data_IF_627854661708
#
_entry.id   IF_627854661708
#
_cell.length_a   1.000
_cell.length_b   1.000
_cell.length_c   1.000
_cell.angle_alpha   90.00
_cell.angle_beta   90.00
_cell.angle_gamma   90.00
#
_symmetry.space_group_name_H-M   'P 1'
#
loop_
_entity.id
_entity.type
_entity.pdbx_description
1 polymer ?
#
# COMPACT_ATOMS: atom_id res chain seq x y z
N UNK A 1 3.77 -3.54 -15.44
CA UNK A 1 4.10 -5.01 -15.02
C UNK A 1 3.03 -5.62 -15.91
N UNK A 2 2.89 -6.38 -16.55
CA UNK A 2 1.95 -7.64 -16.91
C UNK A 2 1.40 -8.60 -15.89
N UNK A 3 0.44 -8.46 -15.73
CA UNK A 3 -0.51 -9.77 -14.98
C UNK A 3 0.54 -10.89 -14.64
N UNK A 4 0.69 -11.53 -15.76
CA UNK A 4 1.77 -12.72 -15.97
C UNK A 4 2.91 -12.96 -15.68
N UNK A 5 3.82 -12.02 -15.32
CA UNK A 5 4.63 -11.38 -14.77
C UNK A 5 5.27 -11.78 -13.40
N UNK A 6 3.59 -11.21 -12.61
CA UNK A 6 3.65 -10.97 -11.48
C UNK A 6 3.20 -12.58 -11.05
N UNK A 7 2.34 -13.08 -11.62
CA UNK A 7 2.37 -14.75 -11.52
C UNK A 7 3.53 -15.43 -11.60
N UNK A 8 4.02 -15.39 -12.78
CA UNK A 8 5.56 -15.89 -12.66
C UNK A 8 6.39 -16.17 -11.74
N UNK A 9 6.69 -14.75 -10.98
CA UNK A 9 7.69 -14.36 -10.20
C UNK A 9 7.13 -14.75 -8.65
N UNK A 10 5.99 -15.23 -8.82
CA UNK A 10 4.90 -15.68 -7.10
C UNK A 10 5.33 -14.79 -6.29
N UNK A 11 5.13 -13.06 -7.32
CA UNK A 11 5.21 -11.56 -6.29
C UNK A 11 4.02 -11.77 -5.75
N UNK A 12 2.52 -12.82 -5.77
CA UNK A 12 1.25 -12.51 -5.25
C UNK A 12 1.30 -12.93 -3.69
N UNK A 13 1.96 -12.65 -3.02
CA UNK A 13 2.00 -13.33 -1.56
C UNK A 13 1.38 -12.03 -0.62
N UNK A 14 1.60 -12.19 0.69
CA UNK A 14 1.06 -11.03 2.19
C UNK A 14 2.08 -9.86 2.14
N UNK A 15 3.19 -10.14 1.62
CA UNK A 15 4.72 -9.80 1.50
C UNK A 15 4.60 -8.31 0.80
N UNK A 16 3.81 -8.39 -0.73
CA UNK A 16 3.68 -7.32 -1.18
C UNK A 16 2.11 -6.87 -1.32
N UNK A 17 2.84 -5.13 -1.84
CA UNK A 17 1.25 -4.06 -1.77
C UNK A 17 1.28 -3.73 -2.93
N UNK A 18 0.32 -4.14 -3.74
CA UNK A 18 0.41 -3.38 -5.27
C UNK A 18 -0.92 -1.97 -5.03
N UNK A 19 -0.58 -0.89 -5.51
CA UNK A 19 -1.54 0.25 -6.11
C UNK A 19 -1.64 0.54 -7.38
N UNK A 20 -2.95 -0.16 -8.03
CA UNK A 20 -2.94 0.18 -9.24
C UNK A 20 -3.84 2.03 -9.23
N UNK A 21 -2.97 2.42 -10.35
CA UNK A 21 -3.84 3.73 -10.68
C UNK A 21 -4.60 3.73 -11.72
N UNK A 22 -5.64 3.04 -12.41
CA UNK A 22 -6.32 2.55 -13.11
C UNK A 22 -7.72 3.31 -12.26
N UNK A 23 -8.67 3.75 -12.80
CA UNK A 23 -10.00 3.80 -11.81
C UNK A 23 -11.43 2.81 -11.93
N UNK A 24 -10.66 1.77 -13.03
CA UNK A 24 -11.52 0.56 -13.68
C UNK A 24 -10.56 -0.87 -13.30
N UNK A 25 -10.43 -0.96 -12.05
CA UNK A 25 -10.10 -1.97 -11.20
C UNK A 25 -11.15 -3.06 -11.16
N UNK A 26 -12.26 -2.81 -10.86
CA UNK A 26 -13.49 -3.83 -10.42
C UNK A 26 -13.83 -4.25 -11.80
N UNK A 27 -13.20 -4.11 -13.21
CA UNK A 27 -13.61 -4.62 -14.13
C UNK A 27 -12.68 -5.76 -14.60
N UNK A 28 -11.62 -6.46 -14.19
CA UNK A 28 -10.42 -6.85 -13.94
C UNK A 28 -11.21 -8.21 -13.35
N UNK A 29 -10.39 -9.26 -13.81
CA UNK A 29 -10.60 -10.66 -13.01
C UNK A 29 -9.70 -10.84 -11.90
N UNK A 30 -9.29 -10.70 -10.52
CA UNK A 30 -9.01 -10.62 -10.11
C UNK A 30 -8.51 -11.70 -8.94
N UNK A 31 -9.44 -13.22 -9.59
CA UNK A 31 -9.39 -14.54 -8.66
C UNK A 31 -8.19 -15.08 -8.40
N UNK A 32 -7.26 -14.71 -9.19
CA UNK A 32 -5.41 -15.19 -9.15
C UNK A 32 -5.00 -14.37 -7.39
N UNK A 33 -5.68 -13.37 -7.29
CA UNK A 33 -5.20 -12.17 -6.28
C UNK A 33 -5.91 -12.53 -4.71
N UNK A 34 -7.27 -13.02 -4.76
CA UNK A 34 -8.07 -13.01 -3.88
C UNK A 34 -7.89 -14.38 -3.02
N UNK A 35 -7.10 -15.05 -2.72
CA UNK A 35 -6.91 -16.03 -1.84
C UNK A 35 -5.72 -16.24 -1.10
N UNK A 36 -4.61 -14.93 -2.02
CA UNK A 36 -2.94 -15.05 -1.11
C UNK A 36 -2.75 -14.04 -0.31
N UNK A 37 -3.97 -13.54 0.10
CA UNK A 37 -3.67 -12.31 1.28
C UNK A 37 -3.10 -10.85 0.77
N UNK A 38 -2.91 -10.89 -0.60
CA UNK A 38 -2.12 -10.01 -1.59
C UNK A 38 -3.09 -7.95 -1.18
N UNK A 39 -2.01 -7.42 -0.37
CA UNK A 39 -2.32 -5.80 -0.27
C UNK A 39 -3.03 -5.32 -1.59
N UNK A 40 -4.26 -4.81 -2.15
CA UNK A 40 -4.07 -4.16 -3.14
C UNK A 40 -5.26 -2.66 -2.54
N UNK A 41 -4.38 -1.72 -3.04
CA UNK A 41 -5.53 -0.28 -2.95
C UNK A 41 -5.81 0.06 -4.15
N UNK A 42 -6.49 0.91 -4.87
CA UNK A 42 -6.77 0.89 -6.24
C UNK A 42 -7.77 2.70 -5.86
N UNK A 43 -8.25 3.71 -6.58
CA UNK A 43 -9.01 4.78 -6.51
C UNK A 43 -10.07 3.84 -7.66
N UNK A 44 -11.74 5.04 -7.31
CA UNK A 44 -12.72 4.43 -8.34
C UNK A 44 -13.43 6.04 -8.40
N UNK A 45 -13.74 5.86 -9.56
CA UNK A 45 -14.24 7.52 -9.93
C UNK A 45 -15.76 7.52 -9.69
N UNK A 46 -16.27 6.71 -10.28
CA UNK A 46 -17.83 6.13 -10.45
C UNK A 46 -18.59 5.66 -9.21
N UNK A 47 -19.39 6.13 -8.23
CA UNK A 47 -19.69 6.12 -6.83
C UNK A 47 -21.02 4.56 -7.59
N UNK A 48 -20.75 3.63 -7.14
CA UNK A 48 -21.85 2.81 -7.38
C UNK A 48 -23.01 2.74 -5.68
N UNK A 49 -22.64 3.19 -5.25
CA UNK A 49 -23.35 3.53 -4.14
C UNK A 49 -24.72 4.86 -3.74
N UNK A 50 -24.08 5.58 -5.11
CA UNK A 50 -25.28 6.36 -5.34
C UNK A 50 -26.43 5.96 -5.96
N UNK A 51 -27.83 6.00 -5.46
CA UNK A 51 -28.57 5.27 -6.16
C UNK A 51 -29.18 6.21 -7.33
N UNK A 52 -28.99 7.35 -7.59
CA UNK A 52 -28.67 7.75 -9.07
C UNK A 52 -27.98 7.44 -9.89
N UNK A 53 -26.99 7.24 -9.53
CA UNK A 53 -25.57 6.61 -10.99
C UNK A 53 -26.93 5.39 -10.85
N UNK A 54 -27.06 4.42 -9.65
CA UNK A 54 -27.24 3.08 -9.78
C UNK A 54 -28.66 2.62 -10.74
N UNK A 55 -29.63 3.82 -10.06
CA UNK A 55 -30.88 3.91 -11.42
C UNK A 55 -30.34 4.13 -13.28
N UNK A 56 -29.61 4.91 -13.14
CA UNK A 56 -29.08 5.71 -14.33
C UNK A 56 -28.51 4.14 -15.18
N UNK A 57 -27.32 3.61 -14.08
CA UNK A 57 -27.05 2.55 -15.05
C UNK A 57 -27.98 1.04 -15.39
N UNK A 58 -28.77 1.07 -14.77
CA UNK A 58 -29.76 0.31 -14.51
C UNK A 58 -30.59 0.55 -15.89
N UNK A 59 -31.21 2.28 -15.93
CA UNK A 59 -31.69 2.45 -17.56
C UNK A 59 -30.90 2.12 -18.68
N UNK A 60 -29.51 2.47 -18.45
CA UNK A 60 -28.69 2.14 -19.68
C UNK A 60 -28.57 0.87 -20.30
N UNK A 61 -28.10 0.38 -19.16
CA UNK A 61 -28.24 -1.54 -19.26
C UNK A 61 -29.65 -1.60 -20.58
N UNK A 62 -31.00 -1.11 -19.91
CA UNK A 62 -31.99 -1.44 -20.87
C UNK A 62 -32.27 -1.33 -22.05
N UNK A 63 -31.67 0.08 -22.63
CA UNK A 63 -31.89 0.60 -23.76
C UNK A 63 -30.20 -0.15 -24.57
N UNK A 64 -29.34 -0.86 -24.30
CA UNK A 64 -28.46 -1.75 -24.88
C UNK A 64 -28.84 -2.33 -25.61
N UNK A 65 -28.54 -2.31 -27.32
CA UNK A 65 -28.61 -2.80 -28.85
C UNK A 65 -27.86 -4.04 -28.30
N UNK A 66 -28.10 -5.02 -28.73
CA UNK A 66 -27.40 -6.60 -28.79
C UNK A 66 -26.07 -6.69 -29.20
N UNK A 67 -25.12 -6.82 -28.73
CA UNK A 67 -23.70 -6.35 -29.36
C UNK A 67 -22.46 -5.96 -28.36
N UNK A 68 -23.25 -4.65 -27.84
CA UNK A 68 -22.11 -3.41 -27.03
C UNK A 68 -22.73 -3.25 -25.50
N UNK A 69 -22.43 -4.35 -24.92
CA UNK A 69 -22.27 -4.38 -23.19
C UNK A 69 -21.23 -3.23 -23.11
N UNK A 70 -22.00 -2.18 -22.74
CA UNK A 70 -21.03 -0.69 -21.81
C UNK A 70 -20.82 -1.23 -20.29
N UNK A 71 -21.27 -1.93 -19.77
CA UNK A 71 -21.89 -2.48 -18.71
C UNK A 71 -21.43 -3.50 -18.58
N UNK A 72 -19.97 -4.14 -17.67
CA UNK A 72 -19.84 -5.53 -18.21
C UNK A 72 -21.04 -6.32 -16.98
N UNK A 73 -20.93 -8.00 -17.17
CA UNK A 73 -21.88 -8.51 -16.07
C UNK A 73 -22.00 -8.48 -15.06
N UNK A 74 -21.35 -7.38 -14.64
CA UNK A 74 -21.36 -7.07 -12.87
C UNK A 74 -21.82 -5.72 -12.76
N UNK A 75 -22.43 -4.91 -13.52
CA UNK A 75 -22.87 -3.84 -13.56
C UNK A 75 -22.66 -2.59 -13.10
N UNK A 76 -20.94 -2.49 -13.78
CA UNK A 76 -19.91 -1.38 -13.27
C UNK A 76 -19.37 -1.26 -14.91
N UNK A 77 -19.61 0.38 -15.05
CA UNK A 77 -19.13 1.54 -16.63
C UNK A 77 -17.64 1.47 -15.87
N UNK A 78 -17.19 1.56 -17.28
CA UNK A 78 -15.48 1.89 -17.02
C UNK A 78 -15.56 3.67 -17.00
N UNK A 79 -14.66 4.11 -17.05
CA UNK A 79 -14.54 5.53 -16.46
C UNK A 79 -14.55 6.21 -17.91
N UNK A 80 -13.72 5.81 -18.56
CA UNK A 80 -13.79 6.32 -19.83
C UNK A 80 -15.82 6.56 -20.48
N UNK A 81 -16.14 5.67 -20.47
CA UNK A 81 -17.52 5.88 -21.05
C UNK A 81 -19.10 7.02 -19.97
N UNK A 82 -18.14 6.53 -18.46
CA UNK A 82 -19.10 7.36 -17.55
C UNK A 82 -18.40 8.94 -17.77
N UNK A 83 -17.05 9.20 -18.02
CA UNK A 83 -16.55 10.41 -18.81
C UNK A 83 -17.36 11.05 -19.95
N UNK A 84 -17.28 10.18 -20.75
CA UNK A 84 -18.40 10.46 -21.83
C UNK A 84 -19.23 11.36 -21.68
N UNK A 85 -20.52 10.24 -20.81
CA UNK A 85 -21.70 10.62 -20.94
C UNK A 85 -21.67 12.18 -20.30
N UNK A 86 -20.75 12.49 -19.07
CA UNK A 86 -20.70 13.23 -18.46
C UNK A 86 -20.68 14.52 -19.53
N UNK A 87 -19.64 14.28 -20.25
CA UNK A 87 -19.30 15.41 -21.05
C UNK A 87 -20.35 15.70 -21.99
N UNK A 88 -21.23 14.87 -22.44
CA UNK A 88 -22.08 15.39 -23.03
C UNK A 88 -22.88 16.11 -22.72
N UNK A 89 -23.46 15.61 -20.77
CA UNK A 89 -24.27 16.42 -20.39
C UNK A 89 -24.01 17.61 -20.10
N UNK A 90 -22.73 18.18 -19.42
CA UNK A 90 -22.00 19.24 -19.66
C UNK A 90 -22.24 20.40 -20.72
N UNK A 91 -22.13 20.14 -21.95
CA UNK A 91 -21.56 20.13 -23.32
C UNK A 91 -23.11 20.54 -23.72
N UNK A 92 -24.54 19.85 -23.66
CA UNK A 92 -25.74 20.06 -23.45
C UNK A 92 -26.18 21.21 -22.65
N UNK A 93 -25.80 21.01 -21.06
CA UNK A 93 -25.60 22.24 -19.85
C UNK A 93 -25.31 23.74 -20.28
N UNK A 94 -24.41 23.51 -21.41
CA UNK A 94 -23.42 25.21 -21.38
C UNK A 94 -24.11 25.70 -22.87
N UNK A 95 -24.69 24.77 -23.47
CA UNK A 95 -25.42 24.93 -24.69
C UNK A 95 -27.04 25.58 -24.32
N UNK A 96 -27.44 25.14 -23.50
CA UNK A 96 -28.82 25.30 -22.79
C UNK A 96 -28.69 27.12 -22.16
N UNK A 97 -27.47 27.07 -21.73
CA UNK A 97 -26.87 28.59 -21.26
C UNK A 97 -27.00 29.45 -22.09
N UNK A 98 -26.49 29.57 -22.97
CA UNK A 98 -25.84 29.88 -24.30
C UNK A 98 -26.93 30.41 -25.02
N UNK A 99 -28.02 29.50 -25.18
CA UNK A 99 -28.84 29.84 -26.47
C UNK A 99 -30.03 30.98 -25.35
N UNK A 100 -29.87 30.61 -23.92
CA UNK A 100 -30.76 31.57 -23.31
C UNK A 100 -30.24 32.90 -23.13
N UNK A 101 -28.86 33.34 -23.41
CA UNK A 101 -28.55 34.78 -23.56
C UNK A 101 -27.87 35.47 -24.68
N UNK A 102 -28.60 34.74 -25.41
CA UNK A 102 -27.97 35.11 -26.75
C UNK A 102 -28.48 33.63 -28.07
N UNK A 103 -28.92 34.39 -29.33
CA UNK A 103 -29.17 33.51 -30.67
C UNK A 103 -27.61 32.80 -30.90
N UNK A 104 -27.57 31.40 -30.80
CA UNK A 104 -26.91 30.16 -31.39
C UNK A 104 -26.50 30.65 -32.76
N UNK A 105 -25.90 31.08 -33.32
CA UNK A 105 -25.24 31.45 -35.12
C UNK A 105 -24.51 30.57 -35.72
N UNK A 106 -24.86 29.72 -36.17
CA UNK A 106 -23.82 28.73 -36.91
C UNK A 106 -22.82 29.17 -38.17
N UNK A 107 -21.64 29.00 -37.70
CA UNK A 107 -20.81 29.35 -39.19
C UNK A 107 -19.85 28.42 -39.59
N UNK A 108 -19.67 27.99 -41.03
CA UNK A 108 -18.47 27.79 -41.38
C UNK A 108 -17.23 28.04 -40.98
N UNK A 109 -16.30 27.28 -40.26
CA UNK A 109 -15.01 27.33 -39.86
C UNK A 109 -14.29 26.89 -40.55
N UNK A 110 -12.99 27.16 -41.04
CA UNK A 110 -11.82 26.51 -41.79
C UNK A 110 -10.59 26.70 -40.37
N UNK A 111 -9.72 25.63 -40.81
CA UNK A 111 -8.90 25.26 -39.77
C UNK A 111 -7.33 26.35 -40.17
N UNK A 112 -7.93 26.10 -41.56
CA UNK A 112 -6.74 27.50 -42.21
C UNK A 112 -6.31 28.86 -41.91
N UNK A 113 -7.74 28.86 -41.43
CA UNK A 113 -7.97 30.52 -41.35
C UNK A 113 -7.62 31.00 -40.58
N UNK A 114 -7.33 29.90 -38.65
CA UNK A 114 -7.68 30.70 -37.44
C UNK A 114 -8.46 31.61 -37.12
N UNK A 115 -9.71 31.73 -37.88
CA UNK A 115 -10.66 32.31 -37.33
C UNK A 115 -11.68 31.72 -36.48
N UNK A 116 -11.82 32.02 -35.06
CA UNK A 116 -12.42 31.35 -33.99
C UNK A 116 -14.16 32.02 -34.48
N UNK A 117 -14.93 31.07 -33.86
CA UNK A 117 -16.55 30.94 -33.49
C UNK A 117 -16.36 32.13 -32.90
N UNK A 118 -17.05 33.34 -33.00
CA UNK A 118 -17.47 34.54 -32.30
C UNK A 118 -18.28 33.93 -30.75
N UNK A 119 -18.75 33.12 -31.05
CA UNK A 119 -19.78 32.61 -29.62
C UNK A 119 -18.74 31.86 -28.68
N UNK A 120 -17.79 30.95 -29.20
CA UNK A 120 -17.01 29.90 -29.01
C UNK A 120 -16.57 30.37 -27.70
N UNK A 121 -16.03 31.77 -27.07
CA UNK A 121 -15.58 31.98 -25.74
C UNK A 121 -16.57 32.49 -25.15
N UNK A 122 -17.97 32.57 -25.08
CA UNK A 122 -19.31 32.57 -24.47
C UNK A 122 -19.36 30.97 -24.27
N UNK A 123 -19.62 30.10 -24.99
CA UNK A 123 -19.87 29.01 -24.43
C UNK A 123 -18.86 28.35 -23.96
N UNK A 124 -17.44 28.60 -24.12
CA UNK A 124 -16.22 28.14 -23.47
C UNK A 124 -16.39 28.86 -21.34
N UNK A 125 -16.77 29.50 -21.67
CA UNK A 125 -17.17 30.66 -20.26
C UNK A 125 -18.47 29.88 -19.59
N UNK A 126 -19.50 29.61 -20.31
CA UNK A 126 -20.87 28.72 -19.90
C UNK A 126 -20.64 27.19 -19.29
N UNK A 127 -19.22 26.72 -19.95
CA UNK A 127 -18.72 25.44 -19.51
C UNK A 127 -18.01 25.45 -18.32
N UNK A 128 -17.28 26.63 -18.14
CA UNK A 128 -16.27 26.58 -16.82
C UNK A 128 -17.59 26.97 -16.11
N UNK A 129 -18.46 27.65 -15.92
CA UNK A 129 -19.72 27.92 -14.79
C UNK A 129 -20.13 27.00 -14.26
N UNK A 130 -20.44 25.56 -14.86
CA UNK A 130 -21.55 24.58 -14.86
C UNK A 130 -21.35 23.89 -13.70
N UNK A 131 -21.94 23.37 -12.96
CA UNK A 131 -22.42 22.99 -11.39
C UNK A 131 -23.18 21.69 -11.88
N UNK A 132 -22.74 20.86 -12.29
CA UNK A 132 -23.53 19.76 -12.06
C UNK A 132 -23.39 18.20 -11.72
N UNK A 133 -24.38 17.51 -11.49
CA UNK A 133 -24.12 15.58 -10.49
C UNK A 133 -24.44 14.80 -12.16
N UNK A 134 -23.02 14.37 -12.42
CA UNK A 134 -22.67 13.34 -13.36
C UNK A 134 -22.65 11.71 -12.63
N UNK A 135 -21.96 11.05 -13.33
CA UNK A 135 -21.97 9.52 -13.28
C UNK A 135 -20.35 9.61 -12.43
N UNK A 136 -19.63 10.93 -12.61
CA UNK A 136 -18.44 10.34 -11.61
C UNK A 136 -18.61 11.86 -10.31
N UNK A 137 -19.66 11.68 -10.31
CA UNK A 137 -20.40 12.66 -8.93
C UNK A 137 -20.66 14.33 -9.39
N UNK A 138 -19.80 15.52 -8.34
CA UNK A 138 -20.36 16.82 -8.66
C UNK A 138 -19.06 16.95 -9.93
N UNK A 139 -19.45 17.63 -10.95
CA UNK A 139 -18.79 18.24 -11.98
C UNK A 139 -18.77 19.89 -11.76
N UNK A 140 -17.41 20.69 -11.81
CA UNK A 140 -17.19 21.79 -11.64
C UNK A 140 -16.11 22.00 -12.28
N UNK A 141 -15.70 23.20 -13.08
CA UNK A 141 -14.40 23.32 -13.63
C UNK A 141 -14.08 25.04 -13.46
N UNK A 142 -12.79 24.99 -13.18
CA UNK A 142 -11.34 26.21 -13.21
C UNK A 142 -10.42 26.02 -14.32
N UNK A 143 -10.66 27.21 -15.29
CA UNK A 143 -9.86 27.19 -16.26
C UNK A 143 -9.55 26.12 -17.33
N UNK A 144 -11.00 25.34 -17.81
CA UNK A 144 -11.12 24.15 -18.18
C UNK A 144 -10.45 22.66 -17.84
N UNK A 145 -9.69 23.08 -16.39
CA UNK A 145 -9.41 21.63 -15.68
C UNK A 145 -11.06 21.25 -14.72
N UNK A 146 -11.08 19.92 -14.31
CA UNK A 146 -12.17 19.58 -13.35
C UNK A 146 -11.36 19.64 -12.05
N UNK A 147 -12.38 20.54 -11.05
CA UNK A 147 -11.96 20.71 -9.40
C UNK A 147 -12.94 20.54 -8.87
N UNK A 148 -12.40 20.12 -7.65
CA UNK A 148 -13.37 19.69 -6.54
C UNK A 148 -14.21 18.44 -6.84
N UNK A 149 -13.45 16.85 -7.33
CA UNK A 149 -13.61 15.97 -7.64
C UNK A 149 -13.67 14.75 -6.22
N UNK A 150 -14.71 13.95 -6.18
CA UNK A 150 -14.14 13.30 -5.57
C UNK A 150 -13.84 11.41 -5.94
N UNK A 151 -12.44 11.04 -5.29
CA UNK A 151 -12.23 9.42 -5.62
C UNK A 151 -12.84 8.44 -4.34
N UNK A 152 -13.16 7.64 -4.64
CA UNK A 152 -13.27 6.27 -3.70
C UNK A 152 -11.93 5.26 -3.56
N UNK A 153 -11.55 5.02 -2.81
CA UNK A 153 -10.44 4.56 -2.16
C UNK A 153 -10.77 2.90 -1.73
N UNK A 154 -10.76 2.02 -2.82
CA UNK A 154 -10.44 0.71 -2.79
C UNK A 154 -9.88 -0.21 -1.78
N UNK A 155 -10.53 -0.94 -1.41
CA UNK A 155 -9.00 -2.07 -0.93
C UNK A 155 -9.70 -3.70 -1.22
N UNK A 156 -8.46 -4.53 -1.26
CA UNK A 156 -9.12 -6.21 -1.75
C UNK A 156 -9.01 -6.37 -0.37
N UNK A 157 -10.29 -7.04 0.27
CA UNK A 157 -10.58 -7.32 1.55
C UNK A 157 -11.80 -8.80 1.52
N UNK A 158 -10.89 -10.21 1.55
CA UNK A 158 -11.47 -11.16 1.94
C UNK A 158 -12.19 -11.43 0.69
N UNK A 159 -11.56 -11.64 -0.46
CA UNK A 159 -11.91 -11.71 -1.90
C UNK A 159 -12.90 -11.00 -2.47
N UNK A 160 -12.90 -9.99 -2.23
CA UNK A 160 -14.03 -8.80 -2.55
C UNK A 160 -12.88 -7.40 -2.70
N UNK A 161 -13.42 -6.56 -3.47
CA UNK A 161 -13.22 -5.02 -3.60
C UNK A 161 -14.01 -4.20 -2.27
N UNK A 162 -13.79 -3.70 -1.39
CA UNK A 162 -14.69 -2.56 -0.77
C UNK A 162 -13.87 -1.55 -0.81
N UNK A 163 -14.75 -0.56 -0.64
CA UNK A 163 -14.78 1.35 -0.34
C UNK A 163 -14.15 1.00 1.07
N UNK A 164 -13.23 2.18 0.95
CA UNK A 164 -12.48 1.65 2.81
C UNK A 164 -12.03 3.62 3.22
N UNK A 165 -12.55 4.54 2.22
CA UNK A 165 -12.37 5.58 2.35
C UNK A 165 -12.38 6.58 0.61
N UNK A 166 -12.31 7.98 1.14
CA UNK A 166 -12.66 8.84 -0.48
C UNK A 166 -11.35 9.59 -0.16
N UNK A 167 -11.10 9.88 -1.21
CA UNK A 167 -10.18 11.62 -1.40
C UNK A 167 -10.71 12.34 -2.38
N UNK A 168 -10.32 13.59 -1.87
CA UNK A 168 -10.48 14.86 -1.97
C UNK A 168 -9.77 16.23 -2.70
N UNK A 169 -9.47 17.04 -3.27
CA UNK A 169 -8.45 17.56 -3.71
C UNK A 169 -8.42 18.29 -2.13
N UNK A 170 -9.53 19.10 -1.49
CA UNK A 170 -9.29 19.80 -0.31
C UNK A 170 -8.96 19.04 0.63
N UNK A 171 -8.90 17.89 1.31
CA UNK A 171 -8.92 17.16 2.70
C UNK A 171 -7.81 16.19 2.01
N UNK A 172 -7.65 15.85 1.02
CA UNK A 172 -6.65 14.36 0.75
C UNK A 172 -7.25 12.81 1.55
N UNK A 173 -6.42 12.29 1.51
CA UNK A 173 -6.86 11.30 1.79
C UNK A 173 -7.71 10.83 3.35
N UNK A 174 -9.26 10.56 3.06
CA UNK A 174 -9.96 9.91 4.28
C UNK A 174 -10.14 8.45 4.37
N UNK A 175 -9.69 7.74 5.71
CA UNK A 175 -10.02 6.60 5.55
C UNK A 175 -11.18 6.29 6.51
N UNK A 176 -12.12 5.84 6.12
CA UNK A 176 -13.24 5.24 6.38
C UNK A 176 -12.89 4.11 7.12
N UNK A 177 -13.11 3.29 6.82
CA UNK A 177 -12.62 1.58 7.39
C UNK A 177 -11.19 1.69 7.57
N UNK A 178 -11.14 1.90 9.17
CA UNK A 178 -9.27 1.37 9.05
C UNK A 178 -9.33 0.18 9.49
N UNK A 179 -10.02 -0.76 9.86
CA UNK A 179 -10.13 -2.15 9.91
C UNK A 179 -9.62 -2.57 8.82
N UNK A 180 -10.11 -2.48 7.64
CA UNK A 180 -9.20 -2.81 6.52
C UNK A 180 -7.91 -3.12 5.95
N UNK A 181 -7.04 -1.62 6.90
CA UNK A 181 -5.89 -1.71 6.70
C UNK A 181 -5.34 -2.22 7.70
N UNK A 182 -5.54 -2.65 9.07
CA UNK A 182 -5.15 -2.88 10.47
C UNK A 182 -6.63 -4.17 10.44
N UNK A 183 -6.19 -5.23 10.36
CA UNK A 183 -6.92 -6.40 10.87
C UNK A 183 -6.58 -6.61 12.17
N UNK A 184 -7.43 -6.12 13.05
CA UNK A 184 -7.65 -6.25 14.33
C UNK A 184 -7.61 -7.95 15.19
N UNK A 185 -8.31 -9.14 13.99
CA UNK A 185 -8.49 -10.40 14.35
C UNK A 185 -6.67 -10.77 14.75
N UNK A 186 -7.13 -10.80 16.07
CA UNK A 186 -6.25 -11.84 17.35
C UNK A 186 -5.99 -13.54 16.21
N UNK A 187 -5.15 -13.24 15.51
CA UNK A 187 -4.80 -14.50 14.93
C UNK A 187 -3.49 -14.60 15.64
N UNK A 188 -3.18 -16.26 15.53
CA UNK A 188 -2.16 -16.46 16.57
C UNK A 188 -1.12 -16.80 15.92
N UNK A 189 -0.66 -15.13 15.80
CA UNK A 189 0.21 -15.07 14.92
C UNK A 189 2.01 -14.99 15.62
N UNK A 190 2.57 -15.88 15.11
CA UNK A 190 3.81 -16.44 15.68
C UNK A 190 4.60 -15.83 14.75
N UNK A 191 5.18 -14.99 15.38
CA UNK A 191 6.14 -14.19 15.13
C UNK A 191 8.05 -14.98 14.83
N UNK A 192 8.48 -14.83 13.59
CA UNK A 192 9.68 -15.40 13.48
C UNK A 192 10.96 -14.56 14.23
N UNK A 193 11.10 -14.52 14.89
CA UNK A 193 12.18 -13.82 16.03
C UNK A 193 13.66 -14.70 15.25
N UNK A 194 14.37 -14.20 14.51
CA UNK A 194 15.58 -14.37 14.40
C UNK A 194 16.69 -14.20 15.37
N UNK A 195 17.52 -14.69 15.90
CA UNK A 195 18.53 -14.74 16.32
C UNK A 195 20.23 -15.21 16.41
N UNK A 196 21.12 -14.52 17.20
CA UNK A 196 22.51 -15.54 16.76
C UNK A 196 22.89 -16.20 18.07
N UNK A 197 23.75 -17.04 17.73
CA UNK A 197 24.17 -17.41 19.27
C UNK A 197 25.48 -16.80 19.78
N UNK A 198 25.45 -16.39 20.99
CA UNK A 198 26.35 -15.89 21.67
C UNK A 198 26.36 -15.73 23.17
N UNK A 199 27.26 -16.79 23.74
CA UNK A 199 27.53 -16.53 25.26
C UNK A 199 27.75 -15.46 26.13
N UNK A 200 27.00 -15.51 27.08
CA UNK A 200 25.90 -16.15 27.64
C UNK A 200 24.27 -15.61 26.71
N UNK A 201 24.29 -14.79 26.07
CA UNK A 201 23.04 -14.30 25.89
C UNK A 201 22.35 -15.32 24.95
N UNK A 202 22.38 -15.93 23.78
CA UNK A 202 22.14 -16.67 23.68
C UNK A 202 22.85 -18.17 23.04
N UNK A 203 22.22 -19.20 23.98
CA UNK A 203 22.85 -20.76 23.89
C UNK A 203 21.93 -21.60 23.35
N UNK A 204 22.61 -22.51 22.51
CA UNK A 204 21.75 -24.07 22.06
C UNK A 204 22.16 -24.85 22.83
N UNK A 205 21.27 -25.82 23.53
CA UNK A 205 21.35 -26.54 24.29
C UNK A 205 21.56 -27.82 23.67
N UNK A 206 22.67 -28.79 24.60
CA UNK A 206 22.80 -30.01 23.61
C UNK A 206 22.31 -31.04 23.83
N UNK A 207 20.88 -31.01 24.46
CA UNK A 207 19.91 -32.25 24.57
C UNK A 207 19.62 -32.64 23.97
N UNK A 208 19.55 -33.74 23.40
CA UNK A 208 19.12 -34.52 21.78
C UNK A 208 17.73 -34.63 22.28
N UNK A 209 16.59 -34.37 22.99
CA UNK A 209 15.05 -34.49 23.19
C UNK A 209 14.35 -32.80 22.97
N UNK A 210 15.44 -31.97 22.53
CA UNK A 210 14.70 -30.50 22.89
C UNK A 210 14.20 -30.08 21.33
N UNK A 211 13.17 -29.70 20.67
CA UNK A 211 12.54 -29.50 19.64
C UNK A 211 11.72 -28.03 19.71
N UNK A 212 12.44 -26.61 18.79
CA UNK A 212 11.57 -25.81 18.87
C UNK A 212 12.50 -24.62 19.63
N UNK A 213 11.83 -23.71 20.01
CA UNK A 213 12.03 -23.04 21.08
C UNK A 213 12.77 -23.41 22.24
N UNK A 214 12.52 -24.46 22.70
CA UNK A 214 13.41 -25.24 23.74
C UNK A 214 14.46 -25.51 23.58
N UNK A 215 15.53 -25.71 22.57
CA UNK A 215 16.95 -25.52 22.41
C UNK A 215 17.42 -24.39 22.59
N UNK A 216 17.06 -22.98 22.96
CA UNK A 216 17.18 -22.20 23.13
C UNK A 216 17.39 -21.67 24.52
N UNK A 217 18.85 -21.15 25.29
CA UNK A 217 18.66 -20.38 26.52
C UNK A 217 19.59 -19.53 26.84
N UNK A 218 19.91 -18.63 27.65
CA UNK A 218 20.53 -17.59 27.57
C UNK A 218 19.52 -16.14 28.10
N UNK A 219 20.20 -15.16 28.14
CA UNK A 219 19.48 -14.00 28.56
C UNK A 219 18.39 -13.39 27.91
N UNK A 220 18.66 -13.32 26.44
CA UNK A 220 18.33 -12.60 25.56
C UNK A 220 17.01 -13.19 25.20
N UNK A 221 16.88 -14.98 25.32
CA UNK A 221 15.91 -15.62 26.03
C UNK A 221 14.55 -16.21 26.64
N UNK A 222 15.49 -15.24 27.71
CA UNK A 222 14.29 -15.37 29.11
C UNK A 222 13.63 -13.88 28.70
N UNK A 223 14.17 -12.91 28.31
CA UNK A 223 14.12 -10.97 28.10
C UNK A 223 12.97 -11.54 27.11
N UNK A 224 13.19 -12.43 25.74
CA UNK A 224 12.01 -12.67 25.05
C UNK A 224 10.38 -12.91 25.82
N UNK A 225 11.17 -14.03 26.12
CA UNK A 225 9.47 -14.80 26.72
C UNK A 225 8.91 -14.04 27.94
N UNK A 226 9.71 -12.73 28.35
CA UNK A 226 9.01 -12.05 29.00
C UNK A 226 8.33 -11.21 28.62
N UNK A 227 9.33 -10.46 27.42
CA UNK A 227 7.95 -9.46 26.44
C UNK A 227 6.72 -10.02 26.08
N UNK A 228 6.94 -11.28 25.30
CA UNK A 228 5.91 -12.33 24.80
C UNK A 228 4.68 -12.64 25.52
N UNK A 229 5.00 -12.72 27.12
CA UNK A 229 4.09 -13.13 28.07
C UNK A 229 3.02 -11.86 27.90
N UNK A 230 3.98 -10.55 28.61
CA UNK A 230 2.98 -9.41 28.66
C UNK A 230 2.55 -8.60 27.36
N UNK A 231 3.01 -8.78 25.80
CA UNK A 231 2.35 -7.96 25.41
C UNK A 231 1.01 -9.72 24.56
N UNK A 232 1.72 -10.67 24.26
CA UNK A 232 0.39 -11.63 24.06
C UNK A 232 0.67 -11.98 22.93
N UNK A 233 1.78 -12.07 22.55
CA UNK A 233 2.22 -12.46 21.09
C UNK A 233 2.68 -14.30 21.25
N UNK A 234 3.11 -15.15 20.57
CA UNK A 234 3.77 -15.88 19.96
C UNK A 234 4.91 -16.07 19.16
N UNK A 235 6.30 -16.78 19.43
CA UNK A 235 7.20 -16.61 18.22
C UNK A 235 7.79 -17.91 18.25
N UNK A 236 8.37 -17.89 17.22
CA UNK A 236 9.39 -19.25 17.14
C UNK A 236 10.84 -18.49 16.31
N UNK A 237 11.84 -19.27 17.22
CA UNK A 237 13.59 -18.66 17.67
C UNK A 237 14.13 -19.53 16.07
N UNK A 238 14.90 -18.51 15.22
CA UNK A 238 15.39 -19.12 14.13
C UNK A 238 16.94 -18.38 14.18
N UNK A 239 18.10 -19.87 13.98
CA UNK A 239 19.22 -18.90 13.62
C UNK A 239 19.46 -18.15 12.80
N UNK A 240 20.01 -16.95 12.34
CA UNK A 240 20.83 -16.31 11.21
C UNK A 240 21.04 -17.62 10.62
N UNK A 241 21.48 -17.29 8.97
CA UNK A 241 21.84 -18.49 8.31
C UNK A 241 23.38 -18.49 8.55
N UNK A 242 23.49 -17.44 8.44
CA UNK A 242 25.54 -16.68 8.03
C UNK A 242 26.38 -15.82 9.38
N UNK A 243 24.81 -16.53 9.83
CA UNK A 243 26.06 -16.46 11.79
C UNK A 243 26.21 -14.49 12.04
N UNK A 244 26.02 -13.89 11.40
CA UNK A 244 26.43 -12.51 11.34
C UNK A 244 25.47 -11.88 11.73
N UNK A 245 25.93 -10.48 12.66
CA UNK A 245 24.73 -9.52 12.78
C UNK A 245 24.16 -8.57 11.73
N UNK A 246 24.75 -8.27 10.59
CA UNK A 246 24.32 -6.89 9.65
C UNK A 246 25.68 -6.43 9.39
N UNK A 247 26.62 -6.09 8.26
CA UNK A 247 27.50 -5.41 7.88
C UNK A 247 26.90 -5.42 6.13
N UNK A 248 26.93 -4.25 6.05
CA UNK A 248 26.68 -3.48 4.60
C UNK A 248 27.99 -3.94 4.14
N UNK A 249 28.50 -4.61 2.55
CA UNK A 249 28.90 -4.12 1.82
C UNK A 249 29.09 -3.39 0.26
N UNK A 250 29.59 -2.59 0.53
CA UNK A 250 29.89 -1.55 -0.74
C UNK A 250 30.18 -1.83 -2.05
N UNK A 251 30.86 -2.89 -2.04
CA UNK A 251 30.74 -3.71 -3.46
C UNK A 251 29.48 -4.12 -3.98
N UNK A 252 28.81 -5.19 -3.08
CA UNK A 252 27.76 -5.69 -3.18
C UNK A 252 26.27 -4.64 -3.48
N UNK A 253 26.47 -4.13 -2.04
CA UNK A 253 25.30 -2.93 -2.23
C UNK A 253 24.57 -3.81 -1.15
N UNK A 254 24.79 -5.06 -0.91
CA UNK A 254 23.96 -5.56 0.24
C UNK A 254 24.11 -5.54 1.40
N UNK A 255 22.98 -5.94 2.62
CA UNK A 255 22.93 -6.01 4.00
C UNK A 255 23.31 -7.76 3.48
N UNK A 256 24.25 -8.09 4.87
CA UNK A 256 23.98 -9.35 5.18
C UNK A 256 23.32 -9.84 6.95
N UNK A 257 23.57 -10.99 7.47
CA UNK A 257 23.03 -11.34 8.81
C UNK A 257 21.69 -11.04 9.57
N UNK A 258 21.18 -10.85 10.29
CA UNK A 258 20.02 -10.54 11.11
C UNK A 258 19.34 -9.26 10.09
N UNK A 259 20.70 -8.17 9.98
CA UNK A 259 19.84 -7.04 9.25
C UNK A 259 19.33 -7.45 7.56
N UNK A 260 19.64 -8.54 7.03
CA UNK A 260 19.10 -8.50 5.88
C UNK A 260 17.88 -9.06 5.88
N UNK A 261 17.99 -10.46 7.13
CA UNK A 261 16.66 -11.19 7.19
C UNK A 261 15.42 -10.46 7.81
N UNK A 262 15.57 -8.83 8.36
CA UNK A 262 14.59 -8.51 8.58
C UNK A 262 14.48 -7.41 7.11
N UNK A 263 14.97 -6.98 6.73
CA UNK A 263 15.24 -5.87 5.45
C UNK A 263 13.99 -6.63 4.13
N UNK A 264 13.96 -7.85 4.43
CA UNK A 264 14.01 -9.65 3.61
C UNK A 264 12.51 -9.50 3.97
N UNK A 265 12.06 -9.16 4.84
CA UNK A 265 11.48 -9.56 5.39
C UNK A 265 10.84 -11.22 5.86
N UNK A 266 11.85 -12.15 6.02
CA UNK A 266 12.13 -13.07 6.40
C UNK A 266 12.19 -13.82 7.87
N UNK A 267 12.28 -12.47 8.65
CA UNK A 267 11.68 -12.27 10.07
C UNK A 267 11.26 -11.06 10.55
N UNK A 268 10.27 -11.12 11.55
CA UNK A 268 9.83 -10.30 12.16
C UNK A 268 10.49 -9.48 13.20
N UNK A 269 11.07 -10.26 14.33
CA UNK A 269 11.76 -9.19 14.75
C UNK A 269 13.41 -9.98 15.41
N UNK A 270 14.07 -9.07 15.84
CA UNK A 270 15.46 -9.36 15.78
C UNK A 270 15.75 -9.68 17.75
N UNK A 271 16.50 -10.69 18.34
CA UNK A 271 16.75 -10.51 19.82
C UNK A 271 18.41 -11.20 19.22
N UNK A 272 19.06 -9.98 20.05
CA UNK A 272 20.51 -10.94 20.28
C UNK A 272 21.33 -9.70 20.67
N UNK A 273 22.49 -9.54 21.45
CA UNK A 273 23.49 -8.43 21.52
C UNK A 273 23.96 -7.99 20.51
N UNK A 274 23.49 -7.48 19.67
CA UNK A 274 23.10 -6.70 18.60
C UNK A 274 23.72 -5.04 19.21
N UNK A 275 24.78 -4.62 18.82
CA UNK A 275 24.82 -3.27 19.12
C UNK A 275 23.99 -2.18 17.69
N UNK A 276 23.78 -0.97 18.31
CA UNK A 276 22.63 0.16 17.76
C UNK A 276 23.79 0.83 17.15
N UNK A 277 23.66 1.20 15.56
CA UNK A 277 24.39 2.06 14.46
C UNK A 277 23.93 2.79 13.95
N UNK A 278 24.21 3.77 13.21
CA UNK A 278 24.05 4.40 12.40
C UNK A 278 23.39 3.88 11.03
N UNK A 279 24.76 3.12 10.42
CA UNK A 279 24.44 2.30 9.26
C UNK A 279 22.90 1.11 9.46
N UNK A 280 22.68 0.73 10.64
CA UNK A 280 21.77 -0.65 10.77
C UNK A 280 20.59 0.25 10.96
N UNK A 281 20.36 1.65 11.83
CA UNK A 281 19.42 1.89 12.36
C UNK A 281 18.79 2.78 11.09
N UNK A 282 19.72 3.11 9.90
CA UNK A 282 18.96 3.32 8.57
C UNK A 282 18.17 2.72 7.88
N UNK A 283 18.16 1.31 8.39
CA UNK A 283 17.55 0.52 7.45
C UNK A 283 16.80 -0.45 8.60
N UNK A 284 16.81 -0.86 9.71
CA UNK A 284 16.13 -0.94 10.82
C UNK A 284 15.47 -0.56 11.83
N UNK A 285 14.94 -0.55 12.31
CA UNK A 285 14.17 -0.02 13.77
C UNK A 285 15.08 -0.58 15.07
N UNK A 286 15.42 -0.02 15.99
CA UNK A 286 15.57 -0.33 16.78
C UNK A 286 14.74 0.36 18.21
N UNK A 287 14.53 -0.98 19.45
CA UNK A 287 14.13 -0.45 20.20
C UNK A 287 14.85 0.50 21.71
N UNK A 288 14.41 1.40 22.26
CA UNK A 288 15.17 1.82 23.75
C UNK A 288 16.38 0.36 24.21
N UNK A 289 17.52 0.64 24.17
CA UNK A 289 19.09 -0.23 24.65
C UNK A 289 18.12 -0.87 26.05
N UNK A 290 18.71 -1.97 26.04
CA UNK A 290 17.89 -2.97 27.36
C UNK A 290 19.16 -3.20 28.61
N UNK A 291 20.83 -2.59 27.69
CA UNK A 291 22.23 -3.07 28.16
C UNK A 291 22.91 -1.94 28.20
N UNK A 292 23.65 -1.05 29.00
CA UNK A 292 24.62 -0.13 28.36
C UNK A 292 25.86 -1.01 28.39
N UNK A 293 26.74 -0.93 27.44
CA UNK A 293 28.25 -1.46 27.56
C UNK A 293 29.04 -0.31 26.72
N UNK A 294 30.05 -0.42 27.50
CA UNK A 294 31.15 0.76 26.92
C UNK A 294 32.37 -0.69 26.61
N UNK A 295 33.33 0.36 26.00
CA UNK A 295 35.09 -0.40 25.58
C UNK A 295 35.53 -0.74 26.97
N UNK A 296 35.63 -2.04 27.00
CA UNK A 296 36.85 -2.71 28.37
C UNK A 296 37.89 -2.89 27.61
N UNK A 297 38.61 -2.82 28.64
CA UNK A 297 40.51 -3.18 28.49
C UNK A 297 40.45 -4.49 28.82
N UNK A 298 40.82 -5.96 28.62
CA UNK A 298 40.80 -6.87 29.47
C UNK A 298 42.45 -7.16 29.25
N UNK A 299 43.29 -7.19 30.84
CA UNK A 299 44.69 -7.55 30.18
C UNK A 299 44.84 -8.80 31.21
N UNK A 300 46.23 -9.58 30.83
CA UNK A 300 46.38 -10.60 31.75
C UNK A 300 46.87 -10.23 33.05
N UNK A 301 46.18 -10.59 34.04
CA UNK A 301 46.27 -10.32 36.21
C UNK A 301 47.91 -11.18 35.89
N UNK A 302 49.13 -10.32 35.72
CA UNK A 302 50.19 -10.43 36.28
C UNK A 302 50.74 -11.17 37.24
N UNK A 303 51.39 -13.13 37.04
CA UNK A 303 52.06 -13.54 37.92
C UNK A 303 52.59 -13.32 38.58
N UNK A 304 53.32 -12.74 39.71
CA UNK A 304 54.21 -12.79 40.56
C UNK A 304 55.73 -12.39 39.70
N UNK A 305 56.48 -11.33 39.86
CA UNK A 305 58.08 -11.29 39.59
C UNK A 305 59.34 -12.02 40.18
N UNK A 306 59.61 -12.71 39.52
CA UNK A 306 61.03 -13.22 39.91
C UNK A 306 61.50 -12.57 41.18
N UNK A 307 61.53 -12.90 42.85
CA UNK A 307 62.11 -12.31 43.75
C UNK A 307 63.27 -12.34 43.53
N UNK A 308 64.00 -11.14 42.84
CA UNK A 308 65.61 -10.97 43.45
C UNK A 308 65.93 -10.77 44.32
N UNK A 309 66.56 -11.94 44.73
CA UNK A 309 67.08 -12.09 46.21
C UNK A 309 68.54 -11.82 45.57
N UNK A 310 69.07 -10.75 45.68
CA UNK A 310 70.10 -9.98 46.03
C UNK A 310 71.18 -9.75 43.97
#
# INVERSE_FOLDING_TARGET
MKRTMMLQLQMNDYRYHYMFTTFDIETFDLEDFKYNNVNMTAFRIVNLEDKKVNDLLEQMERFQTLGHNILNRSGIIQAEPALMYDSVHVLAAGLALLDKSSVIKTSNLSCDLEIPWRDGLSLYNYINTININGLTGRIEFKEGKRDNFKLDLLKLKREELRKVGHWTPAEGINITDHSAFYETSTNNVTLIVMTREEKPYVMVRSEQNLTGNAMFEGFCIDLLKSIATQVGFQFVLRLVPDHTYGVYDPETKEWNGIVKELMEKKADLAVASMTINYARESVIDFTKPFMNLGIGILFKVPTSQPTRLF
#
